data_IF_119301499257
#
_entry.id   IF_119301499257
#
_cell.length_a   1.000
_cell.length_b   1.000
_cell.length_c   1.000
_cell.angle_alpha   90.00
_cell.angle_beta   90.00
_cell.angle_gamma   90.00
#
_symmetry.space_group_name_H-M   'P 1'
#
loop_
_entity.id
_entity.type
_entity.pdbx_description
1 polymer ?
#
# COMPACT_ATOMS: atom_id res chain seq x y z
N UNK A 1 -20.26 12.02 -2.04
CA UNK A 1 -20.32 10.99 -0.92
C UNK A 1 -21.63 10.88 -0.13
N UNK A 2 -22.40 10.18 0.07
CA UNK A 2 -23.72 9.68 1.28
C UNK A 2 -22.94 10.32 2.48
N UNK A 3 -21.81 10.00 2.64
CA UNK A 3 -21.40 10.02 4.39
C UNK A 3 -21.11 12.08 4.43
N UNK A 4 -20.07 12.83 3.33
CA UNK A 4 -20.17 13.70 2.89
C UNK A 4 -21.41 14.72 3.50
N UNK A 5 -22.71 14.27 2.81
CA UNK A 5 -24.00 15.24 2.39
C UNK A 5 -24.42 15.02 3.82
N UNK A 6 -24.76 13.94 4.72
CA UNK A 6 -24.92 13.75 6.37
C UNK A 6 -24.21 14.25 7.25
N UNK A 7 -23.02 14.59 7.13
CA UNK A 7 -22.20 15.45 8.17
C UNK A 7 -22.34 16.64 7.62
N UNK A 8 -22.67 17.41 6.37
CA UNK A 8 -22.67 18.85 6.04
C UNK A 8 -23.72 18.98 6.85
N UNK A 9 -25.02 18.12 6.84
CA UNK A 9 -26.33 18.49 7.49
C UNK A 9 -26.34 18.49 8.77
N UNK A 10 -24.88 17.67 9.64
CA UNK A 10 -24.85 18.28 10.71
C UNK A 10 -24.19 19.35 11.60
N UNK A 11 -23.74 20.08 10.23
CA UNK A 11 -22.93 21.86 10.36
C UNK A 11 -21.47 21.46 10.00
N UNK A 12 -20.94 20.59 9.22
CA UNK A 12 -19.03 20.28 8.95
C UNK A 12 -19.68 21.26 7.69
N UNK A 13 -18.36 22.18 7.89
CA UNK A 13 -18.02 22.96 6.50
C UNK A 13 -16.85 21.59 5.79
N UNK A 14 -16.92 21.91 4.79
CA UNK A 14 -15.76 20.91 3.75
C UNK A 14 -15.12 22.03 2.98
N UNK A 15 -13.70 22.00 3.31
CA UNK A 15 -12.76 23.06 2.73
C UNK A 15 -11.89 22.34 1.35
N UNK A 16 -12.44 20.73 1.40
CA UNK A 16 -11.25 20.48 -0.16
C UNK A 16 -12.42 19.32 -0.81
N UNK A 17 -11.74 18.96 -1.87
CA UNK A 17 -12.57 17.92 -2.99
C UNK A 17 -11.93 16.83 -2.62
N UNK A 18 -11.40 16.75 -1.19
CA UNK A 18 -10.84 14.95 -1.12
C UNK A 18 -11.52 14.12 -0.54
N UNK A 19 -11.29 12.97 -0.55
CA UNK A 19 -12.90 11.78 0.13
C UNK A 19 -12.01 12.06 1.31
N UNK A 20 -10.95 12.05 1.48
CA UNK A 20 -10.14 12.11 3.27
C UNK A 20 -10.63 12.85 4.01
N UNK A 21 -11.28 14.15 3.37
CA UNK A 21 -11.79 15.19 4.20
C UNK A 21 -12.79 14.66 5.15
N UNK A 22 -13.88 14.13 4.76
CA UNK A 22 -14.78 13.71 5.05
C UNK A 22 -14.44 12.11 5.93
N UNK A 23 -13.28 11.44 6.29
CA UNK A 23 -12.74 11.09 7.70
C UNK A 23 -12.32 11.76 8.60
N UNK A 24 -11.65 12.95 7.84
CA UNK A 24 -11.34 14.00 9.38
C UNK A 24 -12.77 14.25 9.88
N UNK A 25 -13.73 14.33 9.70
CA UNK A 25 -14.99 15.15 10.03
C UNK A 25 -15.88 14.20 10.86
N UNK A 26 -15.85 12.64 10.37
CA UNK A 26 -16.08 11.68 11.20
C UNK A 26 -15.84 10.98 12.10
N UNK A 27 -14.62 11.30 11.83
CA UNK A 27 -13.40 11.13 13.44
C UNK A 27 -13.67 12.07 14.11
N UNK A 28 -13.91 13.42 14.05
CA UNK A 28 -14.34 14.35 15.26
C UNK A 28 -15.91 14.31 15.36
N UNK A 29 -16.21 14.14 14.30
CA UNK A 29 -17.78 13.47 14.66
C UNK A 29 -18.19 12.38 16.26
N UNK A 30 -17.52 11.48 15.87
CA UNK A 30 -17.57 10.43 16.91
C UNK A 30 -16.58 10.43 18.04
N UNK A 31 -15.83 11.31 18.27
CA UNK A 31 -15.29 11.71 19.49
C UNK A 31 -15.88 12.01 20.28
N UNK A 32 -16.57 12.99 19.88
CA UNK A 32 -17.23 13.96 20.87
C UNK A 32 -18.14 12.81 21.91
N UNK A 33 -17.92 11.73 21.61
CA UNK A 33 -19.17 10.38 22.45
C UNK A 33 -18.30 9.06 22.46
N UNK A 34 -16.96 9.28 22.14
CA UNK A 34 -16.53 7.81 22.40
C UNK A 34 -14.82 7.99 22.13
N UNK A 35 -14.48 7.16 23.13
CA UNK A 35 -12.86 7.18 23.14
C UNK A 35 -12.08 6.77 21.44
N UNK A 36 -10.97 7.47 21.57
CA UNK A 36 -10.05 7.40 20.52
C UNK A 36 -10.29 5.78 19.64
N UNK A 37 -9.94 4.61 20.37
CA UNK A 37 -10.48 3.59 19.83
C UNK A 37 -11.48 2.87 19.51
N UNK A 38 -12.59 3.55 19.92
CA UNK A 38 -14.02 3.34 19.77
C UNK A 38 -14.92 3.79 18.39
N UNK A 39 -14.16 5.10 18.54
CA UNK A 39 -14.40 6.07 17.67
C UNK A 39 -13.59 5.16 16.15
N UNK A 40 -12.51 5.03 15.93
CA UNK A 40 -11.78 4.43 14.52
C UNK A 40 -12.53 3.33 14.39
N UNK A 41 -13.36 2.52 15.24
CA UNK A 41 -13.49 1.19 14.77
C UNK A 41 -15.30 1.37 14.20
N UNK A 42 -16.16 2.78 15.12
CA UNK A 42 -17.06 3.06 13.99
C UNK A 42 -17.17 3.83 13.03
N UNK A 43 -15.73 4.32 12.58
CA UNK A 43 -15.15 5.07 11.21
C UNK A 43 -14.88 4.17 10.22
N UNK A 44 -13.96 3.17 10.99
CA UNK A 44 -13.40 1.98 10.21
C UNK A 44 -14.67 0.91 9.12
N UNK A 45 -16.02 0.75 10.27
CA UNK A 45 -16.96 0.18 9.69
C UNK A 45 -18.19 1.22 8.94
N UNK A 46 -17.91 2.74 8.52
CA UNK A 46 -18.70 3.48 7.79
C UNK A 46 -17.40 3.25 6.14
N UNK A 47 -16.37 3.01 6.24
CA UNK A 47 -15.86 3.60 5.24
C UNK A 47 -15.51 2.16 4.25
N UNK A 48 -15.35 2.52 2.59
CA UNK A 48 -15.78 1.37 1.82
C UNK A 48 -13.91 1.36 0.88
N UNK A 49 -13.65 0.81 0.20
CA UNK A 49 -12.70 0.65 -0.60
C UNK A 49 -11.16 0.52 -0.02
N UNK A 50 -10.45 1.08 -0.97
CA UNK A 50 -9.24 0.60 -0.45
C UNK A 50 -8.61 2.10 0.50
N UNK A 51 -7.75 2.21 1.81
CA UNK A 51 -7.27 3.15 1.83
C UNK A 51 -5.98 2.34 3.35
N UNK A 52 -5.09 3.56 3.02
CA UNK A 52 -3.92 3.34 4.06
C UNK A 52 -4.21 4.69 4.75
N UNK A 53 -4.69 5.11 6.24
CA UNK A 53 -4.24 6.39 7.05
C UNK A 53 -3.61 5.91 8.08
N UNK A 54 -2.96 7.50 8.29
CA UNK A 54 -2.35 7.95 9.58
C UNK A 54 -3.43 8.99 9.90
N UNK A 55 -3.58 8.86 11.30
CA UNK A 55 -4.40 9.76 11.44
C UNK A 55 -3.34 10.66 12.97
N UNK A 56 -3.67 11.73 13.20
CA UNK A 56 -3.30 12.38 14.73
C UNK A 56 -4.50 13.35 14.64
N UNK A 57 -4.31 13.57 16.01
CA UNK A 57 -5.13 14.03 17.17
C UNK A 57 -4.74 15.16 17.71
N UNK A 58 -5.23 16.64 17.37
CA UNK A 58 -4.56 18.06 18.09
C UNK A 58 -4.71 18.11 19.05
N UNK A 59 -5.41 17.35 19.84
CA UNK A 59 -4.65 17.36 21.49
C UNK A 59 -4.31 16.31 22.02
N UNK A 60 -4.00 15.33 21.26
CA UNK A 60 -2.70 14.52 21.62
C UNK A 60 -1.44 13.93 20.86
N UNK A 61 -0.60 14.81 21.08
CA UNK A 61 0.77 15.30 20.79
C UNK A 61 1.46 13.68 20.70
N UNK A 62 1.26 12.81 21.39
CA UNK A 62 1.93 11.40 21.75
C UNK A 62 1.25 10.25 20.97
N UNK A 63 0.13 10.83 20.07
CA UNK A 63 -0.71 9.95 19.51
C UNK A 63 -0.52 9.67 18.47
N UNK A 64 -0.35 8.19 17.96
CA UNK A 64 -1.13 8.06 16.19
C UNK A 64 -2.13 7.15 15.81
N UNK A 65 -2.95 7.19 15.04
CA UNK A 65 -3.69 5.96 14.58
C UNK A 65 -3.32 5.77 13.12
N UNK A 66 -3.19 4.61 12.99
CA UNK A 66 -2.76 3.85 11.60
C UNK A 66 -4.11 2.77 11.40
N UNK A 67 -4.25 2.88 10.42
CA UNK A 67 -5.71 1.69 9.90
C UNK A 67 -5.53 1.51 8.14
N UNK A 68 -5.67 0.25 7.95
CA UNK A 68 -5.21 -0.36 6.76
C UNK A 68 -6.62 -0.97 6.21
N UNK A 69 -6.67 -0.66 4.97
CA UNK A 69 -7.82 -1.91 4.18
C UNK A 69 -7.05 -2.02 2.22
N UNK A 70 -6.51 -2.74 1.35
CA UNK A 70 -6.43 -2.75 0.49
C UNK A 70 -5.11 -2.26 0.71
N UNK A 71 -4.59 -0.71 0.79
CA UNK A 71 -3.41 -0.91 0.83
C UNK A 71 -2.30 -0.80 1.94
N UNK A 72 -1.30 -0.54 1.09
CA UNK A 72 -0.44 -1.55 2.55
C UNK A 72 0.18 0.28 3.80
N UNK A 73 0.36 -0.53 4.76
CA UNK A 73 0.43 0.19 5.87
C UNK A 73 1.61 -0.65 6.52
N UNK A 74 2.56 0.12 7.17
CA UNK A 74 4.12 -0.61 7.47
C UNK A 74 3.96 0.26 9.57
N UNK A 75 4.00 -0.25 10.53
CA UNK A 75 4.36 0.35 11.83
C UNK A 75 5.92 0.04 12.24
N UNK A 76 6.58 0.79 12.23
CA UNK A 76 7.95 1.23 12.80
C UNK A 76 8.48 0.97 14.24
N UNK A 77 9.35 0.57 14.71
CA UNK A 77 9.88 0.65 16.40
C UNK A 77 11.27 0.95 16.40
N UNK A 78 11.10 2.44 16.98
CA UNK A 78 12.04 3.01 17.38
C UNK A 78 12.72 3.15 18.80
N UNK A 79 14.21 3.66 19.50
CA UNK A 79 14.14 3.77 20.54
C UNK A 79 13.79 5.10 21.00
N UNK A 80 12.62 5.03 21.60
CA UNK A 80 11.71 6.28 22.02
C UNK A 80 10.97 6.79 21.34
N UNK A 81 10.49 6.09 19.94
CA UNK A 81 9.64 6.94 19.00
C UNK A 81 9.12 5.57 18.38
N UNK A 82 8.09 5.85 17.60
CA UNK A 82 7.46 5.08 16.83
C UNK A 82 7.13 5.74 15.68
N UNK A 83 6.96 4.85 14.31
CA UNK A 83 6.79 5.11 13.16
C UNK A 83 5.55 4.75 12.23
N UNK A 84 4.65 5.56 11.27
CA UNK A 84 3.87 4.58 10.09
C UNK A 84 4.47 5.12 9.21
N UNK A 85 4.34 4.10 8.36
CA UNK A 85 4.82 4.09 6.63
C UNK A 85 4.28 3.33 5.88
N UNK A 86 3.92 3.34 4.49
CA UNK A 86 3.46 3.31 3.51
C UNK A 86 3.79 1.42 3.84
N UNK A 87 5.02 1.23 3.86
CA UNK A 87 5.93 0.01 3.90
C UNK A 87 7.29 -0.08 4.64
N UNK A 88 7.85 -1.27 4.17
CA UNK A 88 9.86 -1.26 4.97
C UNK A 88 10.36 0.19 4.54
N UNK A 89 10.23 0.26 3.14
CA UNK A 89 11.15 1.26 2.72
C UNK A 89 11.13 2.27 3.15
N UNK A 90 9.96 3.09 3.51
CA UNK A 90 9.64 4.46 4.04
C UNK A 90 10.07 4.42 4.87
N UNK A 91 10.38 3.15 5.99
CA UNK A 91 10.84 3.16 7.65
C UNK A 91 12.12 3.12 7.47
N UNK A 92 12.72 2.21 6.53
CA UNK A 92 14.21 1.89 6.44
C UNK A 92 15.07 2.47 7.26
N UNK A 93 15.06 3.82 6.36
CA UNK A 93 16.43 4.90 7.38
C UNK A 93 16.06 5.29 8.71
N UNK A 94 14.99 4.56 9.71
CA UNK A 94 14.68 5.53 11.00
C UNK A 94 14.74 4.24 11.72
N UNK A 95 14.09 3.01 11.29
CA UNK A 95 14.27 1.22 11.92
C UNK A 95 14.20 0.56 11.16
N UNK A 96 14.72 -0.95 11.67
CA UNK A 96 14.88 -1.89 11.26
C UNK A 96 13.91 -2.86 11.66
N UNK A 97 13.19 -2.79 12.42
CA UNK A 97 12.40 -3.41 13.52
C UNK A 97 10.75 -2.98 12.79
N UNK A 98 10.01 -3.48 12.39
CA UNK A 98 8.50 -3.53 11.34
C UNK A 98 7.81 -4.44 11.63
N UNK A 99 6.40 -3.85 11.50
CA UNK A 99 5.36 -4.88 11.62
C UNK A 99 4.17 -4.08 10.63
N UNK A 100 3.90 -5.18 9.97
CA UNK A 100 2.57 -4.93 8.82
C UNK A 100 0.98 -4.87 9.29
N UNK A 101 0.25 -4.12 9.07
CA UNK A 101 -1.08 -4.54 9.34
C UNK A 101 -1.52 -5.31 8.10
N UNK A 102 -2.29 -6.10 8.39
CA UNK A 102 -4.01 -6.95 7.57
C UNK A 102 -4.62 -5.93 7.61
N UNK A 103 -5.83 -6.59 6.33
CA UNK A 103 -6.65 -5.65 6.23
C UNK A 103 -7.79 -5.59 7.11
N UNK A 104 -7.89 -4.75 7.36
CA UNK A 104 -9.27 -4.04 8.41
C UNK A 104 -8.64 -3.98 9.89
N UNK A 105 -7.04 -4.15 9.91
CA UNK A 105 -6.89 -3.76 11.42
C UNK A 105 -6.16 -2.07 11.62
N UNK A 106 -6.42 -2.11 12.82
CA UNK A 106 -5.76 -0.70 13.03
C UNK A 106 -4.96 -0.82 14.37
N UNK A 107 -4.08 0.30 14.24
CA UNK A 107 -3.22 0.42 15.25
C UNK A 107 -3.16 1.74 15.95
N UNK A 108 -3.03 1.96 17.50
CA UNK A 108 -2.57 2.65 18.26
C UNK A 108 -1.08 2.85 18.30
N UNK A 109 -0.61 4.28 18.05
CA UNK A 109 1.10 3.89 17.95
C UNK A 109 1.34 5.46 18.96
N UNK A 110 1.80 5.11 20.25
CA UNK A 110 2.89 5.87 20.88
C UNK A 110 3.93 6.20 21.24
N UNK A 111 4.61 7.01 21.90
CA UNK A 111 6.36 7.21 21.48
C UNK A 111 6.96 6.07 22.05
N UNK A 112 5.99 5.10 23.35
CA UNK A 112 6.91 3.80 23.95
C UNK A 112 6.38 2.65 23.57
N UNK A 113 5.00 2.97 23.05
CA UNK A 113 3.85 1.53 23.01
C UNK A 113 3.51 1.42 21.79
N UNK A 114 2.96 0.57 21.17
CA UNK A 114 2.02 0.19 20.04
C UNK A 114 1.20 -0.70 20.15
N UNK A 115 0.10 -0.96 19.50
CA UNK A 115 -1.15 -1.31 20.61
C UNK A 115 -1.83 -1.87 19.08
N UNK A 116 -2.54 -3.19 18.35
CA UNK A 116 -2.92 -3.36 17.31
C UNK A 116 -4.26 -4.32 17.73
N UNK A 117 -5.27 -3.79 16.65
CA UNK A 117 -6.67 -4.27 17.18
C UNK A 117 -7.11 -4.38 15.63
N UNK A 118 -8.14 -5.48 15.88
CA UNK A 118 -8.94 -6.01 14.43
C UNK A 118 -10.23 -5.28 14.55
N UNK A 119 -10.90 -4.92 13.49
CA UNK A 119 -12.32 -4.21 13.30
C UNK A 119 -13.22 -4.41 13.92
N UNK A 120 -13.06 -5.02 15.13
CA UNK A 120 -13.98 -5.28 16.43
C UNK A 120 -13.57 -4.94 17.88
N UNK A 121 -12.10 -4.66 17.66
CA UNK A 121 -11.43 -3.98 18.55
C UNK A 121 -10.86 -4.99 19.50
N UNK A 122 -10.84 -5.89 19.22
CA UNK A 122 -10.15 -7.59 20.05
C UNK A 122 -8.57 -6.95 19.96
N UNK A 123 -7.75 -6.73 21.07
CA UNK A 123 -6.35 -6.97 20.71
C UNK A 123 -5.85 -8.02 20.31
N UNK A 124 -4.77 -7.49 19.02
CA UNK A 124 -3.94 -8.81 18.40
C UNK A 124 -2.22 -8.54 18.87
N UNK A 125 -1.78 -9.68 18.89
CA UNK A 125 -0.42 -9.54 18.47
C UNK A 125 0.36 -9.97 17.25
N UNK A 126 0.93 -8.39 16.97
CA UNK A 126 1.88 -8.71 15.51
C UNK A 126 3.70 -9.70 16.00
N UNK A 127 4.14 -10.02 14.74
CA UNK A 127 5.32 -10.40 14.91
C UNK A 127 5.69 -9.13 14.42
N UNK A 128 6.81 -8.55 15.44
CA UNK A 128 8.01 -7.91 14.58
C UNK A 128 8.99 -8.76 14.24
N UNK A 129 9.48 -7.83 12.44
CA UNK A 129 10.60 -8.53 11.38
C UNK A 129 11.43 -7.50 11.67
N UNK A 130 12.68 -8.59 11.47
CA UNK A 130 13.90 -7.64 11.32
C UNK A 130 14.23 -7.31 9.83
N UNK A 131 14.16 -6.20 9.55
CA UNK A 131 14.68 -5.84 7.90
C UNK A 131 16.24 -6.51 7.88
N UNK A 132 16.57 -7.32 6.79
CA UNK A 132 17.78 -7.28 6.59
C UNK A 132 18.79 -6.17 6.08
N UNK A 133 20.04 -6.37 6.15
CA UNK A 133 20.76 -5.04 5.91
C UNK A 133 20.91 -5.14 4.14
N UNK A 134 20.80 -6.49 3.62
CA UNK A 134 21.11 -6.93 2.32
C UNK A 134 19.74 -7.00 0.91
N UNK A 135 18.70 -5.96 1.88
CA UNK A 135 17.62 -5.49 0.75
C UNK A 135 18.00 -4.68 0.18
N UNK A 136 18.02 -4.46 -1.03
CA UNK A 136 18.44 -3.63 -2.18
C UNK A 136 18.95 -2.30 -1.54
N UNK A 137 20.28 -1.82 -2.06
CA UNK A 137 20.18 -0.19 -0.93
C UNK A 137 19.69 0.49 -2.38
N UNK A 138 18.47 1.01 -2.05
CA UNK A 138 18.02 2.33 -2.73
C UNK A 138 18.50 3.32 -2.00
N UNK A 139 19.46 3.60 -2.46
CA UNK A 139 20.54 4.82 -2.43
C UNK A 139 20.06 5.43 -3.89
N UNK A 140 20.15 6.94 -3.50
CA UNK A 140 19.52 7.51 -4.85
C UNK A 140 21.32 7.58 -5.82
N UNK A 141 22.01 7.47 -4.93
CA UNK A 141 23.45 7.35 -5.55
C UNK A 141 23.68 8.81 -5.74
N UNK A 142 24.15 8.79 -6.87
CA UNK A 142 25.07 10.26 -7.32
C UNK A 142 23.64 11.24 -8.12
N UNK A 143 22.81 10.63 -8.22
CA UNK A 143 21.33 10.95 -9.23
C UNK A 143 21.12 11.90 -8.32
N UNK A 144 21.02 13.20 -8.70
CA UNK A 144 20.08 14.20 -7.93
C UNK A 144 18.21 14.23 -8.24
N UNK A 145 17.96 13.42 -8.77
CA UNK A 145 16.43 12.41 -8.32
C UNK A 145 16.11 11.20 -8.50
N UNK A 146 15.42 10.06 -8.00
CA UNK A 146 15.21 9.07 -8.07
C UNK A 146 14.74 8.79 -9.24
N UNK A 147 14.28 9.15 -9.85
CA UNK A 147 13.53 8.76 -11.37
C UNK A 147 14.70 8.84 -12.45
N UNK A 148 15.23 9.93 -12.30
CA UNK A 148 16.60 10.03 -12.83
C UNK A 148 17.45 8.76 -12.75
N UNK A 149 18.05 7.95 -11.23
CA UNK A 149 18.14 6.92 -11.73
C UNK A 149 17.81 5.82 -12.11
N UNK A 150 16.17 6.04 -11.96
CA UNK A 150 15.36 4.58 -12.14
C UNK A 150 15.65 4.61 -14.07
N UNK A 151 15.24 5.88 -14.38
CA UNK A 151 15.80 6.01 -16.11
C UNK A 151 17.23 5.33 -16.80
N UNK A 152 18.06 5.78 -16.06
CA UNK A 152 19.37 5.04 -16.58
C UNK A 152 19.66 4.03 -15.90
N UNK A 153 18.97 3.48 -15.18
CA UNK A 153 19.10 1.96 -14.09
C UNK A 153 17.99 1.16 -15.42
N UNK A 154 16.94 1.40 -16.64
CA UNK A 154 16.56 0.44 -17.21
C UNK A 154 16.88 -0.23 -18.00
N UNK A 155 17.83 -0.38 -18.80
CA UNK A 155 18.98 -1.33 -19.43
C UNK A 155 19.52 -2.20 -18.89
N UNK A 156 19.68 -2.04 -17.80
CA UNK A 156 20.31 -3.58 -16.74
C UNK A 156 19.12 -4.19 -15.83
N UNK A 157 18.12 -3.17 -15.91
CA UNK A 157 16.71 -4.00 -15.04
C UNK A 157 16.31 -5.01 -16.13
N UNK A 158 16.04 -4.58 -17.12
CA UNK A 158 15.41 -5.51 -18.46
C UNK A 158 16.56 -6.49 -19.17
N UNK A 159 17.83 -6.03 -18.62
CA UNK A 159 18.65 -7.24 -18.47
C UNK A 159 18.43 -8.28 -18.04
N UNK A 160 18.59 -7.65 -16.62
CA UNK A 160 18.24 -8.68 -15.37
C UNK A 160 16.96 -9.90 -15.25
N UNK A 161 16.03 -9.12 -15.52
CA UNK A 161 14.43 -9.53 -16.26
C UNK A 161 14.44 -10.44 -16.95
N UNK A 162 15.08 -9.96 -18.44
CA UNK A 162 15.32 -11.22 -18.84
C UNK A 162 16.25 -12.39 -19.36
N UNK A 163 17.32 -12.41 -18.33
CA UNK A 163 18.48 -13.74 -17.96
C UNK A 163 17.39 -14.49 -17.05
N UNK A 164 16.46 -13.51 -16.04
CA UNK A 164 15.76 -14.48 -15.49
C UNK A 164 15.07 -15.33 -15.78
N UNK A 165 13.88 -14.94 -16.73
CA UNK A 165 12.83 -15.51 -17.12
C UNK A 165 13.30 -16.07 -19.01
N UNK A 166 14.50 -16.08 -19.51
CA UNK A 166 14.75 -16.84 -20.39
C UNK A 166 15.82 -17.95 -20.39
N UNK A 167 16.06 -18.73 -20.51
CA UNK A 167 16.65 -19.48 -20.99
C UNK A 167 17.94 -19.79 -22.25
N UNK A 168 18.51 -18.90 -22.56
CA UNK A 168 19.68 -18.80 -23.85
C UNK A 168 19.91 -19.93 -24.21
N UNK A 169 20.28 -20.98 -23.64
CA UNK A 169 20.34 -21.91 -24.23
C UNK A 169 19.34 -23.08 -24.40
N UNK A 170 18.42 -23.31 -24.04
CA UNK A 170 17.47 -24.01 -24.72
C UNK A 170 16.61 -23.34 -25.63
N UNK A 171 17.26 -22.03 -25.63
CA UNK A 171 15.74 -20.85 -26.02
C UNK A 171 14.25 -21.11 -25.75
N UNK A 172 14.10 -20.74 -24.63
CA UNK A 172 12.65 -21.29 -23.56
C UNK A 172 12.94 -20.15 -22.81
N UNK A 173 11.07 -20.16 -22.32
CA UNK A 173 10.58 -19.09 -21.01
C UNK A 173 10.69 -20.28 -20.56
N UNK A 174 11.29 -19.57 -18.92
CA UNK A 174 11.45 -20.43 -17.54
C UNK A 174 10.11 -19.21 -16.75
N UNK A 175 8.71 -20.09 -16.57
CA UNK A 175 8.35 -19.21 -15.76
C UNK A 175 8.02 -19.91 -14.25
N UNK A 176 8.74 -19.94 -13.20
CA UNK A 176 8.92 -20.33 -12.19
C UNK A 176 6.93 -20.54 -11.27
N UNK A 177 6.97 -21.59 -11.08
CA UNK A 177 5.68 -21.83 -10.30
C UNK A 177 4.42 -21.31 -11.15
N UNK A 178 4.69 -21.62 -12.41
CA UNK A 178 3.60 -21.05 -13.58
C UNK A 178 2.26 -22.03 -13.41
N UNK A 179 1.00 -21.90 -12.90
CA UNK A 179 0.44 -22.99 -12.61
C UNK A 179 -0.24 -23.73 -13.49
N UNK A 180 -0.43 -23.38 -14.71
CA UNK A 180 -1.23 -23.33 -16.07
C UNK A 180 -0.19 -23.59 -16.84
N UNK A 181 -0.84 -24.83 -18.02
CA UNK A 181 -0.25 -25.28 -19.22
C UNK A 181 -0.33 -23.80 -20.22
N UNK A 182 0.30 -23.21 -20.82
CA UNK A 182 0.41 -22.11 -21.46
C UNK A 182 -0.83 -21.89 -23.11
N UNK A 183 -0.77 -23.31 -23.56
CA UNK A 183 -1.22 -23.78 -24.91
C UNK A 183 -2.84 -24.18 -24.27
N UNK A 184 -3.18 -23.99 -22.78
CA UNK A 184 -4.80 -23.95 -22.81
C UNK A 184 -5.19 -22.57 -22.14
N UNK A 185 -4.51 -21.84 -22.29
CA UNK A 185 -5.10 -20.28 -22.26
C UNK A 185 -5.83 -20.11 -23.00
N UNK A 186 -6.58 -19.58 -23.72
CA UNK A 186 -7.51 -18.54 -24.27
C UNK A 186 -7.68 -17.50 -24.39
N UNK A 187 -7.73 -16.97 -23.58
CA UNK A 187 -7.71 -15.39 -22.93
C UNK A 187 -6.96 -14.61 -22.19
N UNK A 188 -6.67 -13.46 -21.92
CA UNK A 188 -5.79 -12.79 -21.28
C UNK A 188 -6.65 -10.93 -20.57
N UNK A 189 -6.92 -10.95 -19.79
CA UNK A 189 -7.31 -9.46 -19.01
C UNK A 189 -5.74 -9.34 -18.86
N UNK A 190 -5.04 -8.01 -19.29
CA UNK A 190 -4.39 -7.42 -18.80
C UNK A 190 -5.09 -5.92 -17.61
N UNK A 191 -4.33 -6.11 -16.30
CA UNK A 191 -5.05 -4.86 -15.72
C UNK A 191 -3.74 -4.31 -15.20
N UNK A 192 -3.94 -2.79 -15.18
CA UNK A 192 -3.02 -1.62 -14.50
C UNK A 192 -3.55 -0.16 -14.85
N UNK A 193 -2.82 0.83 -14.14
CA UNK A 193 -3.53 1.92 -13.85
C UNK A 193 -2.03 2.83 -14.03
N UNK A 194 -2.04 4.02 -14.39
CA UNK A 194 -0.70 5.20 -14.89
C UNK A 194 0.11 4.36 -15.94
N UNK A 195 0.77 4.58 -15.73
CA UNK A 195 2.62 4.05 -16.46
C UNK A 195 2.31 2.29 -16.72
N UNK A 196 1.92 1.94 -16.06
CA UNK A 196 1.57 0.09 -15.95
C UNK A 196 0.33 0.17 -16.77
N UNK A 197 -0.42 0.79 -17.19
CA UNK A 197 -1.74 0.79 -18.25
C UNK A 197 -0.98 0.65 -19.45
N UNK A 198 -0.42 1.72 -19.67
CA UNK A 198 0.33 1.83 -21.22
C UNK A 198 1.12 0.66 -21.45
N UNK A 199 2.06 0.39 -20.70
CA UNK A 199 2.72 -1.39 -20.14
C UNK A 199 1.04 -2.52 -21.50
N UNK A 200 0.17 -2.96 -20.32
CA UNK A 200 0.01 -3.51 -20.53
C UNK A 200 -0.59 -2.95 -22.27
N UNK A 201 -1.39 -2.14 -22.26
CA UNK A 201 -1.59 -1.69 -23.94
C UNK A 201 -0.45 -1.93 -25.50
N UNK A 202 0.87 -1.97 -24.80
CA UNK A 202 1.87 -2.14 -25.62
C UNK A 202 1.97 -3.97 -25.32
N UNK A 203 1.74 -4.65 -24.58
CA UNK A 203 1.97 -5.77 -24.07
C UNK A 203 0.96 -6.63 -24.93
N UNK A 204 -0.78 -5.98 -24.97
CA UNK A 204 -1.91 -6.49 -25.79
C UNK A 204 -1.34 -5.94 -27.40
N UNK A 205 -1.04 -5.53 -27.46
CA UNK A 205 -0.49 -5.16 -29.29
C UNK A 205 0.37 -6.71 -29.28
N UNK A 206 1.44 -6.77 -28.85
CA UNK A 206 2.14 -7.83 -29.27
C UNK A 206 1.77 -9.13 -28.82
N UNK A 207 0.87 -9.14 -28.06
CA UNK A 207 0.48 -10.35 -28.05
C UNK A 207 -0.91 -10.73 -28.91
N UNK A 208 -1.62 -10.22 -29.19
CA UNK A 208 -2.32 -10.08 -30.52
C UNK A 208 -1.58 -10.56 -31.89
N UNK A 209 -0.36 -9.74 -31.76
CA UNK A 209 0.52 -10.08 -33.21
C UNK A 209 0.87 -11.15 -33.23
N UNK A 210 1.59 -12.11 -32.43
CA UNK A 210 2.29 -13.14 -32.04
C UNK A 210 1.18 -14.80 -31.44
N UNK A 211 -0.01 -14.27 -31.17
CA UNK A 211 -1.20 -15.23 -30.99
C UNK A 211 -2.32 -15.32 -30.81
N UNK A 212 -3.06 -16.48 -30.98
CA UNK A 212 -4.62 -16.20 -31.24
C UNK A 212 -4.91 -16.00 -30.12
N UNK A 213 -4.41 -15.24 -29.04
CA UNK A 213 -5.56 -15.25 -27.61
C UNK A 213 -6.36 -14.05 -27.76
N UNK A 214 -7.24 -13.86 -26.89
CA UNK A 214 -8.36 -13.09 -27.02
C UNK A 214 -7.54 -12.28 -26.15
N UNK A 215 -7.26 -11.53 -26.06
CA UNK A 215 -6.81 -10.17 -25.27
C UNK A 215 -7.51 -8.67 -25.13
N UNK A 216 -7.72 -8.46 -23.62
CA UNK A 216 -8.20 -7.64 -23.14
C UNK A 216 -7.30 -6.61 -22.44
N UNK A 217 -7.43 -5.27 -21.95
CA UNK A 217 -7.00 -4.34 -21.17
C UNK A 217 -7.88 -3.75 -20.49
N UNK A 218 -8.12 -3.17 -19.09
CA UNK A 218 -8.74 -2.84 -18.24
C UNK A 218 -8.05 -1.98 -16.86
#
# INVERSE_FOLDING_TARGET
TILKKILEKKGYVFKSQTDTEVIAHLVTDYLKKNSIKNTIIKVLKKLHGSFALGIIFKDQNDLMVGAKRGSPLAVGYGPNENYIGSDSYALKSMTNKISYLEDGEFCIVKKDQIEFFDTDGSHINKKVMNLSKNEIDYNKGDYKYFMEKEIDEQPSTISDCINEYIDKYNNQVNIFNFPWKASSIKSVMLIGCGTAFYSCLIAKYCMVQSTDLDVSVD
#
